data_IF_697427527785
#
_entry.id   IF_697427527785
#
_cell.length_a   1.000
_cell.length_b   1.000
_cell.length_c   1.000
_cell.angle_alpha   90.00
_cell.angle_beta   90.00
_cell.angle_gamma   90.00
#
_symmetry.space_group_name_H-M   'P 1'
#
loop_
_entity.id
_entity.type
_entity.pdbx_description
1 polymer ?
#
# COMPACT_ATOMS: atom_id res chain seq x y z
N UNK A 1 0.25 2.32 -27.65
CA UNK A 1 -0.53 1.33 -28.45
C UNK A 1 -0.22 -0.24 -28.07
N UNK A 2 0.75 -0.74 -27.32
CA UNK A 2 1.24 -1.74 -26.91
C UNK A 2 0.56 -2.33 -25.48
N UNK A 3 -0.08 -0.91 -24.60
CA UNK A 3 -0.22 -0.97 -22.79
C UNK A 3 -1.81 -1.50 -23.24
N UNK A 4 -2.68 -0.75 -24.29
CA UNK A 4 -4.16 -0.76 -24.63
C UNK A 4 -4.28 -2.42 -25.42
N UNK A 5 -3.19 -2.66 -25.96
CA UNK A 5 -3.17 -4.44 -26.68
C UNK A 5 -2.67 -5.53 -25.60
N UNK A 6 -2.32 -5.03 -24.50
CA UNK A 6 -1.96 -6.12 -23.34
C UNK A 6 -3.04 -5.85 -22.35
N UNK A 7 -3.90 -4.76 -22.32
CA UNK A 7 -4.80 -4.80 -21.66
C UNK A 7 -6.52 -5.58 -21.85
N UNK A 8 -6.31 -5.25 -23.63
CA UNK A 8 -7.31 -5.96 -24.57
C UNK A 8 -7.12 -7.87 -24.21
N UNK A 9 -5.98 -8.29 -24.11
CA UNK A 9 -5.75 -9.65 -24.36
C UNK A 9 -5.70 -10.03 -22.66
N UNK A 10 -5.46 -9.04 -21.74
CA UNK A 10 -5.63 -9.65 -20.46
C UNK A 10 -7.19 -10.24 -20.49
N UNK A 11 -7.61 -9.02 -20.99
CA UNK A 11 -9.53 -9.54 -20.99
C UNK A 11 -10.12 -10.80 -21.41
N UNK A 12 -9.26 -11.55 -22.62
CA UNK A 12 -9.61 -12.68 -23.05
C UNK A 12 -9.42 -13.54 -22.00
N UNK A 13 -9.00 -14.03 -21.04
CA UNK A 13 -8.77 -14.42 -19.87
C UNK A 13 -9.74 -14.12 -18.48
N UNK A 14 -11.27 -13.67 -19.26
CA UNK A 14 -11.95 -13.21 -18.17
C UNK A 14 -12.22 -14.00 -16.53
N UNK A 15 -11.91 -15.47 -16.71
CA UNK A 15 -11.53 -16.06 -15.25
C UNK A 15 -10.93 -15.96 -14.58
N UNK A 16 -9.67 -15.27 -15.01
CA UNK A 16 -8.59 -14.61 -14.13
C UNK A 16 -8.67 -13.19 -13.47
N UNK A 17 -8.54 -13.58 -12.21
CA UNK A 17 -8.48 -12.13 -11.54
C UNK A 17 -7.69 -11.02 -11.45
N UNK A 18 -8.40 -10.15 -10.76
CA UNK A 18 -7.83 -8.79 -11.22
C UNK A 18 -6.43 -8.51 -10.32
N UNK A 19 -5.31 -8.00 -10.54
CA UNK A 19 -4.46 -7.89 -8.94
C UNK A 19 -4.18 -6.24 -9.47
N UNK A 20 -4.34 -5.65 -8.67
CA UNK A 20 -3.49 -3.92 -8.51
C UNK A 20 -2.40 -3.52 -7.54
N UNK A 21 -1.49 -2.72 -7.66
CA UNK A 21 -1.02 -2.64 -7.50
C UNK A 21 -0.42 -1.06 -7.54
N UNK A 22 -0.36 -0.25 -6.07
CA UNK A 22 -0.59 1.19 -5.91
C UNK A 22 0.60 1.17 -4.98
N UNK A 23 1.43 2.54 -6.42
CA UNK A 23 3.00 2.94 -6.25
C UNK A 23 2.96 4.52 -5.34
N UNK A 24 3.42 4.12 -4.02
CA UNK A 24 3.26 5.20 -3.37
C UNK A 24 4.52 5.38 -2.95
N UNK A 25 5.26 6.93 -3.84
CA UNK A 25 7.33 6.99 -3.46
C UNK A 25 7.64 7.78 -2.89
N UNK A 26 7.04 8.10 -1.56
CA UNK A 26 7.09 8.88 -0.54
C UNK A 26 7.92 8.25 0.38
N UNK A 27 9.01 8.32 0.90
CA UNK A 27 9.57 8.79 1.90
C UNK A 27 10.32 9.34 2.78
N UNK A 28 9.68 9.59 4.49
CA UNK A 28 10.46 10.72 5.31
C UNK A 28 12.00 10.75 5.30
N UNK A 29 12.39 9.48 5.24
CA UNK A 29 13.71 9.39 4.74
C UNK A 29 14.15 8.29 3.85
N UNK A 30 14.85 8.09 2.95
CA UNK A 30 15.64 7.59 2.26
C UNK A 30 17.08 7.05 3.40
N UNK A 31 16.55 5.17 3.01
CA UNK A 31 17.26 4.27 3.70
C UNK A 31 18.90 4.10 2.69
N UNK A 32 20.16 3.97 3.40
CA UNK A 32 21.26 4.35 2.42
C UNK A 32 21.17 2.81 1.52
N UNK A 33 20.96 1.62 1.60
CA UNK A 33 20.66 0.37 0.95
C UNK A 33 19.43 0.43 -0.34
N UNK A 34 18.38 1.30 0.16
CA UNK A 34 17.13 0.97 -0.90
C UNK A 34 17.49 1.46 -2.38
N UNK A 35 17.34 0.46 -2.64
CA UNK A 35 17.01 0.46 -4.62
C UNK A 35 15.69 0.75 -5.07
N UNK A 36 14.44 1.06 -4.34
CA UNK A 36 12.60 1.13 -4.85
C UNK A 36 13.22 2.59 -5.22
N UNK A 37 12.01 2.76 -6.20
CA UNK A 37 11.40 3.83 -6.79
C UNK A 37 10.99 4.69 -6.05
N UNK A 38 11.99 5.68 -5.35
CA UNK A 38 11.21 6.55 -4.06
C UNK A 38 11.82 8.09 -4.02
N UNK A 39 11.34 9.16 -3.53
CA UNK A 39 11.66 9.92 -3.42
C UNK A 39 11.40 10.24 -2.22
N UNK A 40 12.20 11.64 -1.71
CA UNK A 40 12.17 12.44 -0.63
C UNK A 40 10.57 12.83 -0.22
N UNK A 41 10.24 13.09 1.20
CA UNK A 41 8.52 13.58 1.19
C UNK A 41 8.43 14.55 0.78
N UNK A 42 7.08 14.93 0.31
CA UNK A 42 6.83 16.37 -0.36
C UNK A 42 6.06 16.81 0.29
N UNK A 43 5.59 17.89 0.28
CA UNK A 43 4.41 18.83 1.10
C UNK A 43 3.09 18.00 0.55
N UNK A 44 2.26 18.60 1.85
CA UNK A 44 0.78 18.00 1.87
C UNK A 44 0.06 18.02 0.11
N UNK A 45 0.33 19.63 -0.04
CA UNK A 45 -0.35 19.24 -1.44
C UNK A 45 0.13 18.65 -3.08
N UNK A 46 1.21 18.26 -2.38
CA UNK A 46 1.99 17.54 -3.76
C UNK A 46 1.30 15.68 -3.62
N UNK A 47 1.51 15.74 -2.12
CA UNK A 47 0.95 14.10 -1.61
C UNK A 47 -0.93 14.09 -2.25
N UNK A 48 -1.60 14.96 -2.07
CA UNK A 48 -2.83 15.36 -2.14
C UNK A 48 -2.72 15.11 -4.00
N UNK A 49 -2.00 15.93 -4.55
CA UNK A 49 -2.50 15.59 -6.03
C UNK A 49 -1.75 14.51 -6.36
N UNK A 50 -1.15 13.64 -5.71
CA UNK A 50 -0.77 12.76 -6.54
C UNK A 50 -1.97 11.34 -6.22
N UNK A 51 -2.21 11.87 -5.11
CA UNK A 51 -3.12 10.81 -5.04
C UNK A 51 -4.41 10.72 -5.55
N UNK A 52 -5.06 12.22 -6.14
CA UNK A 52 -5.85 12.33 -6.96
C UNK A 52 -5.54 11.91 -8.32
N UNK A 53 -4.43 11.86 -8.96
CA UNK A 53 -3.66 11.55 -9.84
C UNK A 53 -4.11 10.02 -10.00
N UNK A 54 -3.72 8.89 -9.09
CA UNK A 54 -4.32 7.44 -8.78
C UNK A 54 -5.78 7.53 -8.80
N UNK A 55 -6.39 8.22 -8.69
CA UNK A 55 -7.96 8.25 -8.67
C UNK A 55 -8.19 8.63 -10.18
N UNK A 56 -7.47 9.39 -10.69
CA UNK A 56 -8.12 9.87 -12.09
C UNK A 56 -7.27 8.40 -13.16
N UNK A 57 -6.15 8.24 -12.73
CA UNK A 57 -5.86 6.31 -13.57
C UNK A 57 -6.09 5.68 -13.37
N UNK A 58 -6.40 5.09 -12.19
CA UNK A 58 -8.20 4.32 -11.72
C UNK A 58 -9.16 4.33 -12.61
N UNK A 59 -9.84 5.81 -12.82
CA UNK A 59 -10.80 6.27 -13.77
C UNK A 59 -10.73 5.61 -15.22
N UNK A 60 -9.52 6.18 -15.52
CA UNK A 60 -8.95 5.79 -17.11
C UNK A 60 -8.62 4.41 -17.46
N UNK A 61 -8.52 3.50 -15.87
CA UNK A 61 -7.81 1.93 -16.39
C UNK A 61 -9.34 1.40 -16.65
N UNK A 62 -10.35 1.46 -15.59
CA UNK A 62 -11.74 1.15 -15.43
C UNK A 62 -12.51 0.76 -16.50
N UNK A 63 -12.56 1.76 -17.76
CA UNK A 63 -13.45 1.25 -18.96
C UNK A 63 -12.51 -0.15 -19.75
N UNK A 64 -11.58 -0.29 -19.41
CA UNK A 64 -10.54 -0.70 -20.64
C UNK A 64 -10.40 -1.75 -19.85
N UNK A 65 -10.97 -2.64 -18.74
CA UNK A 65 -10.91 -3.46 -17.77
C UNK A 65 -12.48 -4.15 -17.97
N UNK A 66 -12.31 -5.29 -18.13
CA UNK A 66 -13.69 -6.62 -18.14
C UNK A 66 -14.02 -6.26 -16.52
N UNK A 67 -15.68 -5.73 -16.52
CA UNK A 67 -15.64 -5.55 -15.00
C UNK A 67 -16.20 -6.44 -14.63
N UNK A 68 -16.49 -7.78 -15.18
CA UNK A 68 -16.90 -9.38 -14.55
C UNK A 68 -15.76 -9.62 -13.59
N UNK A 69 -14.69 -9.51 -13.77
CA UNK A 69 -13.15 -9.88 -13.41
C UNK A 69 -13.51 -9.47 -11.92
N UNK A 70 -12.80 -10.27 -11.06
CA UNK A 70 -13.24 -9.66 -9.18
C UNK A 70 -11.76 -9.34 -9.24
N UNK A 71 -11.11 -8.10 -8.19
CA UNK A 71 -10.42 -8.41 -7.61
C UNK A 71 -9.95 -9.48 -6.47
N UNK A 72 -8.71 -9.87 -6.65
CA UNK A 72 -7.57 -11.21 -6.03
C UNK A 72 -6.88 -10.29 -5.33
N UNK A 73 -6.33 -9.00 -5.57
CA UNK A 73 -5.07 -8.29 -4.67
C UNK A 73 -5.17 -6.71 -5.01
N UNK A 74 -5.31 -6.21 -3.77
CA UNK A 74 -4.78 -4.93 -4.01
C UNK A 74 -3.45 -4.58 -3.03
N UNK A 75 -2.65 -4.53 -3.50
CA UNK A 75 -1.30 -4.33 -2.52
C UNK A 75 -0.63 -2.76 -2.67
N UNK A 76 -0.47 -2.44 -1.92
CA UNK A 76 0.43 -0.61 -1.67
C UNK A 76 1.73 -1.39 -1.61
N UNK A 77 2.34 -0.46 -2.06
CA UNK A 77 4.06 -0.51 -1.87
C UNK A 77 4.58 0.60 -2.92
N UNK A 78 6.04 0.63 -2.96
CA UNK A 78 7.16 1.56 -3.65
C UNK A 78 8.19 2.42 -2.65
N UNK A 79 7.67 3.11 -2.12
CA UNK A 79 8.50 4.22 -1.23
C UNK A 79 8.31 3.58 0.45
N UNK A 80 6.98 4.14 1.18
CA UNK A 80 6.82 3.94 2.17
C UNK A 80 5.43 4.53 2.10
N UNK A 81 4.73 3.05 1.62
CA UNK A 81 2.95 3.86 1.52
C UNK A 81 2.58 4.79 3.01
N UNK A 82 2.59 3.88 4.16
CA UNK A 82 2.09 5.02 5.13
C UNK A 82 2.73 6.26 5.47
N UNK A 83 3.88 6.51 4.71
CA UNK A 83 4.14 8.09 4.69
C UNK A 83 3.25 9.14 4.37
N UNK A 84 2.09 8.82 4.06
CA UNK A 84 0.82 9.70 3.66
C UNK A 84 -0.21 9.03 4.40
N UNK A 85 -0.63 10.51 4.93
CA UNK A 85 -1.95 10.05 5.59
C UNK A 85 -2.94 9.01 5.57
N UNK A 86 -3.08 7.86 6.52
CA UNK A 86 -4.53 6.81 6.28
C UNK A 86 -5.76 7.05 5.55
N UNK A 87 -6.28 7.97 5.88
CA UNK A 87 -7.34 8.73 5.11
C UNK A 87 -7.04 7.99 3.48
N UNK A 88 -6.07 8.72 3.53
CA UNK A 88 -6.32 8.97 1.45
C UNK A 88 -6.12 7.36 1.13
N UNK A 89 -5.22 6.72 1.79
CA UNK A 89 -4.90 5.27 1.31
C UNK A 89 -6.76 4.33 1.31
N UNK A 90 -7.42 4.86 2.52
CA UNK A 90 -8.90 4.24 2.64
C UNK A 90 -9.53 4.36 1.55
N UNK A 91 -9.42 5.93 0.76
CA UNK A 91 -10.31 6.68 -0.05
C UNK A 91 -9.89 5.84 -1.36
N UNK A 92 -8.76 5.79 -1.69
CA UNK A 92 -8.45 4.53 -3.03
C UNK A 92 -8.77 3.15 -2.94
N UNK A 93 -8.48 2.25 -1.12
CA UNK A 93 -9.47 1.08 -1.30
C UNK A 93 -10.65 1.36 -1.91
N UNK A 94 -11.24 1.92 -1.20
CA UNK A 94 -12.97 2.10 -1.15
C UNK A 94 -13.40 2.34 -2.71
N UNK A 95 -12.48 3.15 -3.81
CA UNK A 95 -12.73 3.42 -5.08
C UNK A 95 -12.45 2.12 -5.87
N UNK A 96 -11.10 1.49 -5.82
CA UNK A 96 -11.46 0.15 -6.27
C UNK A 96 -12.11 -0.99 -6.36
N UNK A 97 -12.56 -1.38 -4.60
CA UNK A 97 -13.41 -2.22 -4.34
C UNK A 97 -14.93 -1.94 -4.71
N UNK A 98 -15.58 -0.60 -4.71
CA UNK A 98 -16.51 -0.30 -5.24
C UNK A 98 -16.65 -0.13 -6.57
N UNK A 99 -15.48 -0.23 -7.42
CA UNK A 99 -15.54 -0.51 -8.72
C UNK A 99 -15.47 -1.69 -9.38
N UNK A 100 -15.13 -2.55 -9.12
CA UNK A 100 -15.29 -4.04 -9.37
C UNK A 100 -15.47 -5.29 -8.23
N UNK A 101 -16.31 -5.98 -8.41
CA UNK A 101 -16.78 -7.12 -7.45
C UNK A 101 -15.50 -7.44 -6.76
N UNK A 102 -15.21 -8.39 -5.80
CA UNK A 102 -14.00 -8.89 -5.34
C UNK A 102 -14.28 -10.43 -5.24
N UNK A 103 -13.00 -11.14 -5.48
CA UNK A 103 -12.98 -12.58 -4.54
C UNK A 103 -13.67 -12.77 -3.54
N UNK A 104 -14.26 -14.00 -2.74
CA UNK A 104 -14.69 -14.09 -1.35
C UNK A 104 -13.70 -13.72 0.10
N UNK A 105 -12.29 -14.07 -0.29
CA UNK A 105 -11.38 -13.19 0.72
C UNK A 105 -10.17 -12.57 -0.32
N UNK A 106 -10.36 -11.10 -0.91
CA UNK A 106 -9.47 -10.12 -1.87
C UNK A 106 -8.13 -10.06 -0.25
N UNK A 107 -6.90 -10.22 -1.24
CA UNK A 107 -5.95 -9.92 -0.35
C UNK A 107 -5.54 -8.80 -0.62
N UNK A 108 -5.49 -7.92 0.74
CA UNK A 108 -5.55 -5.96 0.78
C UNK A 108 -4.43 -6.15 1.34
N UNK A 109 -3.12 -5.27 0.97
CA UNK A 109 -1.84 -5.73 1.59
C UNK A 109 -1.35 -4.28 1.66
N UNK A 110 -0.22 -3.54 2.53
CA UNK A 110 0.35 -2.56 2.61
C UNK A 110 1.64 -3.14 3.35
N UNK A 111 3.08 -2.05 2.74
CA UNK A 111 4.03 -1.70 3.19
C UNK A 111 4.49 -0.69 4.21
N UNK A 112 4.49 -1.11 5.79
CA UNK A 112 4.94 -0.32 6.49
C UNK A 112 6.16 -0.08 6.82
N UNK A 113 6.54 1.27 7.33
CA UNK A 113 7.21 1.52 8.35
C UNK A 113 7.25 2.00 9.71
N UNK A 114 7.59 1.21 10.57
CA UNK A 114 7.09 0.80 11.58
C UNK A 114 7.45 1.90 12.73
N UNK A 115 9.07 2.87 12.12
CA UNK A 115 9.25 4.11 12.86
C UNK A 115 8.54 5.77 12.74
N UNK A 116 7.53 5.44 12.08
CA UNK A 116 7.01 6.16 11.80
C UNK A 116 4.98 6.50 11.97
N UNK A 117 4.62 5.24 12.22
CA UNK A 117 3.42 5.64 12.62
C UNK A 117 3.08 5.09 14.27
N UNK A 118 2.32 6.11 14.55
CA UNK A 118 2.14 6.07 15.89
C UNK A 118 0.70 5.30 16.23
N UNK A 119 0.43 4.76 17.43
CA UNK A 119 -0.50 4.07 17.95
C UNK A 119 -2.12 4.15 17.08
N UNK A 120 -2.39 5.98 17.07
CA UNK A 120 -3.40 5.93 16.66
C UNK A 120 -3.51 5.67 15.22
N UNK A 121 -2.30 5.31 14.35
CA UNK A 121 -2.21 5.16 12.95
C UNK A 121 -2.00 3.56 12.91
N UNK A 122 -1.57 3.11 13.92
CA UNK A 122 -1.51 2.10 13.58
C UNK A 122 -3.23 1.12 14.00
N UNK A 123 -3.68 1.74 14.73
CA UNK A 123 -5.58 1.71 14.94
C UNK A 123 -6.03 1.90 13.93
N UNK A 124 -5.81 3.01 12.74
CA UNK A 124 -6.37 3.62 11.84
C UNK A 124 -6.40 2.48 10.57
N UNK A 125 -5.06 1.58 10.43
CA UNK A 125 -4.63 0.92 9.54
C UNK A 125 -5.43 -0.11 9.43
N UNK A 126 -5.72 -0.85 10.87
CA UNK A 126 -6.80 -2.12 11.17
C UNK A 126 -8.08 -1.80 10.87
N UNK A 127 -8.70 -0.51 10.71
CA UNK A 127 -10.01 -0.18 9.76
C UNK A 127 -10.21 0.33 8.04
N UNK A 128 -8.90 -0.04 7.83
CA UNK A 128 -8.80 0.39 6.29
C UNK A 128 -9.41 -0.63 5.38
N UNK A 129 -9.39 -1.97 5.75
CA UNK A 129 -9.79 -3.36 5.30
C UNK A 129 -8.62 -3.88 4.70
N UNK A 130 -6.95 -3.54 5.30
CA UNK A 130 -6.43 -4.43 5.12
C UNK A 130 -6.53 -5.48 5.74
N UNK A 131 -6.00 -6.49 5.34
CA UNK A 131 -5.77 -8.22 5.85
C UNK A 131 -4.32 -8.75 5.90
N UNK A 132 -3.26 -7.64 5.21
CA UNK A 132 -2.13 -8.25 5.40
C UNK A 132 -1.10 -7.01 5.72
N UNK A 133 -0.29 -6.93 6.61
CA UNK A 133 0.62 -6.01 6.69
C UNK A 133 2.27 -6.65 6.56
N UNK A 134 3.01 -5.63 5.55
CA UNK A 134 4.45 -5.85 5.34
C UNK A 134 5.04 -4.95 6.27
N UNK A 135 5.80 -5.51 7.15
CA UNK A 135 6.37 -4.74 7.97
C UNK A 135 8.53 -4.58 7.88
N UNK A 136 8.57 -3.58 7.56
CA UNK A 136 9.90 -3.41 7.41
C UNK A 136 10.61 -3.41 8.86
N UNK A 137 11.12 -3.84 9.80
CA UNK A 137 12.33 -3.86 11.04
C UNK A 137 12.77 -3.42 10.72
N UNK A 138 13.88 -4.31 9.45
CA UNK A 138 15.13 -4.75 9.08
C UNK A 138 15.90 -5.36 10.28
N UNK A 139 16.23 -4.44 11.74
CA UNK A 139 17.22 -4.82 12.37
C UNK A 139 16.56 -4.20 13.64
N UNK A 140 16.83 -5.00 14.93
CA UNK A 140 16.45 -4.44 16.36
C UNK A 140 17.66 -3.64 16.78
N UNK A 141 18.65 -3.90 16.31
CA UNK A 141 20.14 -2.79 16.77
C UNK A 141 19.80 -1.60 16.40
N UNK A 142 19.68 -0.50 17.30
CA UNK A 142 19.91 0.78 17.10
C UNK A 142 21.26 1.67 16.18
N UNK A 143 22.03 0.70 16.21
CA UNK A 143 23.36 1.76 15.77
C UNK A 143 22.84 1.05 14.14
N UNK A 144 22.81 -0.16 13.79
CA UNK A 144 22.44 -0.66 12.56
C UNK A 144 21.78 0.20 11.87
N UNK A 145 20.38 0.52 12.54
CA UNK A 145 19.41 1.11 11.74
C UNK A 145 19.82 2.35 11.87
N UNK A 146 20.85 3.24 12.45
CA UNK A 146 21.67 4.43 12.33
C UNK A 146 22.49 4.69 11.49
N UNK A 147 23.30 3.01 11.03
CA UNK A 147 24.13 3.57 10.08
C UNK A 147 23.73 3.34 8.45
N UNK A 148 22.32 2.47 8.06
CA UNK A 148 21.74 2.77 6.94
C UNK A 148 20.20 3.41 7.03
N UNK A 149 20.75 4.69 7.68
CA UNK A 149 19.69 5.87 7.72
C UNK A 149 18.54 5.60 8.52
N UNK A 150 17.80 4.47 9.00
CA UNK A 150 16.73 4.37 9.54
C UNK A 150 16.54 4.36 10.79
N UNK A 151 15.10 4.71 10.77
CA UNK A 151 14.08 4.64 11.96
C UNK A 151 13.78 3.87 12.89
N UNK A 152 14.09 3.25 13.96
CA UNK A 152 13.69 2.28 14.76
C UNK A 152 12.21 2.59 15.03
N UNK A 153 11.45 1.25 15.41
CA UNK A 153 9.80 1.69 15.34
C UNK A 153 9.51 2.90 16.57
N UNK A 154 8.64 3.43 16.20
CA UNK A 154 7.76 4.01 17.66
C UNK A 154 7.22 3.57 18.61
N UNK A 155 6.53 2.04 18.76
CA UNK A 155 6.47 1.37 19.49
C UNK A 155 7.00 0.03 19.66
N UNK A 156 6.78 -0.54 20.79
CA UNK A 156 7.01 -1.82 20.55
C UNK A 156 6.71 -2.88 19.50
N UNK A 157 7.78 -3.59 19.20
CA UNK A 157 7.32 -4.62 18.38
C UNK A 157 6.33 -5.23 18.38
N UNK A 158 6.31 -6.06 19.40
CA UNK A 158 5.58 -7.07 20.20
C UNK A 158 4.09 -6.45 20.46
N UNK A 159 4.03 -5.02 20.88
CA UNK A 159 2.48 -4.75 21.16
C UNK A 159 1.81 -4.69 19.63
N UNK A 160 2.63 -4.31 18.51
CA UNK A 160 2.32 -3.75 17.50
C UNK A 160 1.47 -5.51 16.87
N UNK A 161 2.59 -6.25 17.05
CA UNK A 161 2.38 -7.82 16.43
C UNK A 161 0.70 -8.52 17.35
N UNK A 162 0.54 -8.22 18.49
CA UNK A 162 -0.37 -8.43 19.32
C UNK A 162 -1.99 -7.68 19.15
N UNK A 163 -1.77 -6.35 18.25
CA UNK A 163 -2.92 -5.64 17.60
C UNK A 163 -3.16 -6.47 16.42
N UNK A 164 -2.02 -6.60 15.47
CA UNK A 164 -2.87 -6.81 14.43
C UNK A 164 -2.89 -8.61 14.41
N UNK A 165 -2.67 -9.37 14.97
CA UNK A 165 -2.76 -10.17 15.43
C UNK A 165 -4.41 -10.63 15.86
N UNK A 166 -4.67 -9.77 16.73
CA UNK A 166 -6.29 -9.49 17.75
C UNK A 166 -6.86 -9.04 16.29
N UNK A 167 -6.64 -8.01 15.09
CA UNK A 167 -7.68 -7.91 14.59
C UNK A 167 -7.67 -9.22 13.36
N UNK A 168 -6.85 -10.08 13.28
CA UNK A 168 -6.78 -11.41 12.17
C UNK A 168 -5.84 -10.76 11.04
N UNK A 169 -4.65 -9.82 11.03
CA UNK A 169 -4.55 -9.35 10.19
C UNK A 169 -2.62 -9.96 10.47
N UNK A 170 -3.06 -10.70 8.59
CA UNK A 170 -1.21 -11.45 8.69
C UNK A 170 -0.39 -10.31 8.44
N UNK A 171 0.48 -10.54 9.26
CA UNK A 171 2.23 -9.80 9.29
C UNK A 171 3.39 -10.77 8.16
N UNK A 172 3.58 -10.20 7.72
CA UNK A 172 5.13 -10.61 7.21
C UNK A 172 6.36 -9.19 7.22
#
# INVERSE_FOLDING_TARGET
ARYLEAVQQSNQASERALSFYLHIPFCRHLCHYCGCNSYPMARPEIIESYVEALHQEIDLILPLLDKDRPIAQIHYGGGSPTAIPVALIKELNAHLLSSFPAIDRPEIAIECHPGYLSEKDWLQLTECGFNRLSIGVQDFNIEVLKTVNRRPSLLPMEDIFILLREKGISIN
#
